data_IF_415823241646
#
_entry.id   IF_415823241646
#
_cell.length_a   1.000
_cell.length_b   1.000
_cell.length_c   1.000
_cell.angle_alpha   90.00
_cell.angle_beta   90.00
_cell.angle_gamma   90.00
#
_symmetry.space_group_name_H-M   'P 1'
#
loop_
_entity.id
_entity.type
_entity.pdbx_description
1 polymer ?
#
# COMPACT_ATOMS: atom_id res chain seq x y z
N UNK A 1 -2.78 12.29 39.12
CA UNK A 1 -3.04 11.30 38.98
C UNK A 1 -4.33 10.59 38.19
N UNK A 2 -5.54 10.77 38.63
CA UNK A 2 -7.09 11.45 38.34
C UNK A 2 -7.18 11.22 37.00
N UNK A 3 -7.08 12.78 36.89
CA UNK A 3 -6.79 13.25 35.10
C UNK A 3 -6.22 12.18 34.19
N UNK A 4 -4.61 11.99 34.51
CA UNK A 4 -3.87 11.10 33.70
C UNK A 4 -4.71 9.72 33.09
N UNK A 5 -5.37 9.01 34.27
CA UNK A 5 -6.10 7.46 34.09
C UNK A 5 -7.16 7.82 33.24
N UNK A 6 -8.08 8.85 33.49
CA UNK A 6 -9.39 9.04 32.76
C UNK A 6 -8.71 9.39 31.20
N UNK A 7 -7.30 9.97 31.00
CA UNK A 7 -7.01 10.03 29.61
C UNK A 7 -6.79 9.08 28.68
N UNK A 8 -6.06 8.27 30.00
CA UNK A 8 -5.27 6.82 29.32
C UNK A 8 -6.80 5.66 28.97
N UNK A 9 -8.00 5.75 29.75
CA UNK A 9 -9.02 5.00 29.57
C UNK A 9 -9.46 5.43 28.02
N UNK A 10 -9.66 6.78 27.83
CA UNK A 10 -10.08 6.94 26.65
C UNK A 10 -9.22 6.65 25.47
N UNK A 11 -7.88 6.92 25.38
CA UNK A 11 -6.74 6.60 24.85
C UNK A 11 -6.88 4.86 24.33
N UNK A 12 -7.50 4.01 25.44
CA UNK A 12 -7.89 2.34 24.74
C UNK A 12 -8.78 2.54 24.57
N UNK A 13 -9.81 3.26 24.56
CA UNK A 13 -11.23 3.19 23.75
C UNK A 13 -11.02 3.97 22.30
N UNK A 14 -10.02 4.61 21.96
CA UNK A 14 -9.53 4.70 21.00
C UNK A 14 -8.69 3.72 20.06
N UNK A 15 -8.93 2.73 20.64
CA UNK A 15 -7.97 1.87 19.86
C UNK A 15 -9.33 0.81 18.97
N UNK A 16 -9.93 0.81 19.37
CA UNK A 16 -11.20 -0.02 18.24
C UNK A 16 -11.97 0.86 17.36
N UNK A 17 -11.90 2.36 17.58
CA UNK A 17 -11.85 3.40 16.51
C UNK A 17 -10.63 3.53 15.75
N UNK A 18 -9.32 3.14 15.92
CA UNK A 18 -8.53 3.40 15.29
C UNK A 18 -8.45 2.18 14.07
N UNK A 19 -9.05 1.18 14.53
CA UNK A 19 -8.96 0.10 13.85
C UNK A 19 -10.12 0.25 12.40
N UNK A 20 -10.95 1.04 12.20
CA UNK A 20 -12.16 1.21 11.38
C UNK A 20 -11.77 2.39 10.75
N UNK A 21 -10.72 3.43 11.32
CA UNK A 21 -9.75 4.85 10.32
C UNK A 21 -9.05 3.99 9.53
N UNK A 22 -8.35 2.81 10.13
CA UNK A 22 -7.55 2.23 9.21
C UNK A 22 -7.81 2.01 8.11
N UNK A 23 -9.09 1.24 7.86
CA UNK A 23 -9.93 0.63 7.00
C UNK A 23 -10.18 2.10 5.66
N UNK A 24 -10.40 2.97 6.71
CA UNK A 24 -10.88 4.00 5.75
C UNK A 24 -9.31 5.10 5.61
N UNK A 25 -8.38 4.47 5.77
CA UNK A 25 -7.26 5.52 5.37
C UNK A 25 -6.95 4.67 3.98
N UNK A 26 -7.03 3.38 4.49
CA UNK A 26 -6.47 2.45 3.30
C UNK A 26 -7.23 2.49 2.14
N UNK A 27 -8.06 2.77 2.44
CA UNK A 27 -8.96 2.98 0.87
C UNK A 27 -8.80 4.22 0.31
N UNK A 28 -8.66 5.61 1.15
CA UNK A 28 -8.54 6.32 0.70
C UNK A 28 -7.33 7.08 -0.29
N UNK A 29 -6.18 6.21 0.64
CA UNK A 29 -5.10 6.22 -0.40
C UNK A 29 -4.84 5.14 -1.54
N UNK A 30 -5.39 4.20 -1.24
CA UNK A 30 -4.89 3.06 -2.62
C UNK A 30 -6.18 3.67 -3.47
N UNK A 31 -7.72 4.38 -3.45
CA UNK A 31 -8.29 4.97 -4.48
C UNK A 31 -7.67 5.68 -4.96
N UNK A 32 -6.73 6.89 -4.19
CA UNK A 32 -6.10 8.30 -4.74
C UNK A 32 -4.56 7.79 -5.51
N UNK A 33 -3.96 6.66 -5.05
CA UNK A 33 -2.98 6.40 -5.65
C UNK A 33 -2.93 5.69 -6.59
N UNK A 34 -4.16 4.41 -6.49
CA UNK A 34 -4.77 3.86 -8.31
C UNK A 34 -5.15 4.41 -8.93
N UNK A 35 -5.95 6.22 -8.55
CA UNK A 35 -6.26 6.67 -9.78
C UNK A 35 -5.71 7.23 -10.27
N UNK A 36 -4.23 7.66 -9.44
CA UNK A 36 -3.18 8.84 -10.68
C UNK A 36 -2.51 7.49 -11.60
N UNK A 37 -2.42 6.03 -11.22
CA UNK A 37 -2.02 5.09 -12.32
C UNK A 37 -2.58 5.13 -13.55
N UNK A 38 -3.75 5.57 -13.77
CA UNK A 38 -3.86 6.34 -15.04
C UNK A 38 -3.47 7.03 -16.18
N UNK A 39 -2.97 8.45 -15.04
CA UNK A 39 -1.73 9.23 -15.51
C UNK A 39 -0.98 8.78 -16.32
N UNK A 40 -0.28 9.63 -17.58
CA UNK A 40 1.12 9.26 -18.00
C UNK A 40 1.93 9.14 -17.14
N UNK A 41 2.32 10.76 -16.34
CA UNK A 41 3.56 10.11 -15.71
C UNK A 41 3.69 9.90 -14.66
N UNK A 42 2.47 9.18 -14.00
CA UNK A 42 2.79 8.16 -13.06
C UNK A 42 3.22 6.93 -13.57
N UNK A 43 2.12 6.25 -14.52
CA UNK A 43 2.82 5.64 -15.50
C UNK A 43 4.28 5.12 -16.14
N UNK A 44 4.85 6.40 -16.67
CA UNK A 44 6.34 6.08 -17.01
C UNK A 44 7.79 6.10 -15.21
N UNK A 45 6.82 6.34 -14.25
CA UNK A 45 7.71 6.58 -12.96
C UNK A 45 7.38 5.22 -12.86
N UNK A 46 6.94 4.03 -13.09
CA UNK A 46 6.19 2.53 -12.61
C UNK A 46 8.23 2.04 -13.46
N UNK A 47 8.41 2.09 -14.23
CA UNK A 47 9.11 2.01 -15.57
C UNK A 47 10.41 1.14 -14.51
N UNK A 48 11.26 1.69 -13.87
CA UNK A 48 12.35 1.59 -13.16
C UNK A 48 11.98 0.66 -12.15
N UNK A 49 10.89 0.28 -11.45
CA UNK A 49 10.40 -0.84 -10.40
C UNK A 49 9.91 -2.21 -11.20
N UNK A 50 9.08 -2.09 -12.67
CA UNK A 50 8.89 -3.01 -13.53
C UNK A 50 10.10 -3.91 -13.76
N UNK A 51 10.51 -2.61 -14.57
CA UNK A 51 12.11 -3.51 -15.34
C UNK A 51 12.57 -3.58 -14.47
N UNK A 52 13.12 -3.48 -13.34
CA UNK A 52 14.13 -4.18 -12.24
C UNK A 52 13.91 -5.48 -11.17
N UNK A 53 12.55 -5.59 -11.66
CA UNK A 53 11.79 -6.87 -11.00
C UNK A 53 12.34 -8.23 -12.02
N UNK A 54 12.53 -9.42 -10.71
CA UNK A 54 12.50 -10.60 -11.69
C UNK A 54 11.29 -11.04 -12.10
N UNK A 55 9.94 -10.57 -11.56
CA UNK A 55 9.00 -11.01 -11.34
C UNK A 55 8.19 -10.64 -12.20
N UNK A 56 8.49 -9.09 -12.87
CA UNK A 56 7.70 -8.20 -13.64
C UNK A 56 8.45 -8.03 -14.85
N UNK A 57 9.56 -7.71 -14.94
CA UNK A 57 10.33 -7.41 -15.99
C UNK A 57 9.12 -8.28 -17.33
N UNK A 58 9.09 -9.24 -17.41
CA UNK A 58 8.79 -10.08 -18.48
C UNK A 58 7.24 -9.03 -19.55
N UNK A 59 6.75 -8.32 -18.53
CA UNK A 59 5.55 -7.48 -19.45
C UNK A 59 6.12 -6.41 -20.30
N UNK A 60 7.20 -5.96 -20.04
CA UNK A 60 7.64 -5.16 -20.61
C UNK A 60 8.53 -5.87 -22.00
N UNK A 61 7.89 -5.30 -23.13
CA UNK A 61 9.00 -5.70 -24.66
C UNK A 61 9.94 -4.90 -24.81
N UNK A 62 10.92 -4.01 -24.18
CA UNK A 62 12.05 -3.71 -24.35
C UNK A 62 13.10 -4.44 -23.04
N UNK A 63 14.40 -4.38 -23.28
CA UNK A 63 15.50 -4.82 -22.41
C UNK A 63 15.78 -3.72 -21.34
N UNK A 64 16.65 -4.37 -20.25
CA UNK A 64 17.42 -2.98 -19.52
C UNK A 64 18.30 -2.57 -20.30
N UNK A 65 19.10 -1.06 -20.45
CA UNK A 65 18.30 -0.12 -20.01
C UNK A 65 17.43 0.84 -20.40
N UNK A 66 16.55 1.08 -22.11
CA UNK A 66 16.31 1.39 -23.01
C UNK A 66 15.57 2.44 -21.81
N UNK A 67 14.57 1.99 -21.01
CA UNK A 67 13.97 2.87 -20.43
C UNK A 67 14.53 4.34 -19.51
N UNK A 68 15.66 4.35 -19.89
CA UNK A 68 16.56 5.63 -19.01
C UNK A 68 16.71 6.72 -19.91
N UNK A 69 16.59 6.35 -21.34
CA UNK A 69 16.67 7.01 -22.87
C UNK A 69 15.11 7.69 -22.65
N UNK A 70 14.04 7.31 -22.33
CA UNK A 70 12.71 7.42 -22.36
C UNK A 70 11.79 8.30 -21.69
N UNK A 71 12.94 8.44 -20.20
CA UNK A 71 12.36 8.78 -18.98
C UNK A 71 11.93 10.21 -18.90
N UNK A 72 10.86 11.22 -18.74
CA UNK A 72 10.36 11.75 -18.69
C UNK A 72 10.13 12.48 -17.05
N UNK A 73 10.62 13.74 -16.83
CA UNK A 73 10.26 14.70 -15.81
C UNK A 73 8.25 14.87 -15.50
N UNK A 74 7.96 14.57 -14.46
CA UNK A 74 6.40 15.11 -14.29
C UNK A 74 5.85 16.49 -14.86
N UNK A 75 6.60 17.60 -15.30
CA UNK A 75 6.85 18.58 -15.74
C UNK A 75 6.22 18.64 -17.60
N UNK A 76 7.02 17.26 -17.95
CA UNK A 76 7.30 16.85 -19.65
C UNK A 76 5.86 15.91 -19.55
N UNK A 77 5.54 15.62 -18.59
CA UNK A 77 4.76 14.70 -19.25
C UNK A 77 2.75 15.19 -18.57
N UNK A 78 2.68 16.17 -18.11
CA UNK A 78 1.98 16.90 -18.05
C UNK A 78 1.56 18.16 -18.34
N UNK A 79 2.68 18.64 -18.73
CA UNK A 79 2.50 20.20 -19.92
C UNK A 79 1.93 20.20 -20.99
N UNK A 80 0.73 20.89 -21.61
CA UNK A 80 0.46 20.84 -22.80
C UNK A 80 0.97 21.36 -23.80
N UNK A 81 1.41 22.29 -23.33
CA UNK A 81 2.43 23.30 -24.33
C UNK A 81 3.60 22.62 -24.63
N UNK A 82 4.15 21.51 -23.56
CA UNK A 82 5.49 20.66 -24.08
C UNK A 82 5.43 19.83 -24.75
N UNK A 83 4.01 19.50 -25.02
CA UNK A 83 3.07 17.94 -25.75
C UNK A 83 3.85 17.91 -26.90
N UNK A 84 4.26 18.96 -28.12
CA UNK A 84 4.27 19.06 -29.43
C UNK A 84 5.85 19.25 -29.21
N UNK A 85 6.38 18.82 -28.91
CA UNK A 85 7.84 18.82 -28.66
C UNK A 85 7.77 16.78 -29.16
N UNK A 86 8.89 16.96 -30.35
CA UNK A 86 8.82 15.71 -31.05
C UNK A 86 9.88 14.82 -30.07
N UNK A 87 10.28 15.39 -29.56
CA UNK A 87 11.26 14.33 -28.30
C UNK A 87 10.15 13.59 -26.99
N UNK A 88 9.04 13.91 -27.00
CA UNK A 88 7.94 13.87 -25.93
C UNK A 88 6.94 13.18 -26.45
N UNK A 89 6.54 13.36 -27.84
CA UNK A 89 5.86 12.54 -28.72
C UNK A 89 6.90 11.18 -28.58
N UNK A 90 7.85 10.96 -28.96
CA UNK A 90 9.21 10.31 -29.74
C UNK A 90 8.92 9.15 -28.16
N UNK A 91 9.03 9.32 -26.89
CA UNK A 91 8.84 8.83 -25.79
C UNK A 91 7.74 8.33 -25.19
N UNK A 92 6.48 9.24 -25.37
CA UNK A 92 4.85 8.90 -25.20
C UNK A 92 4.80 7.52 -26.44
N UNK A 93 4.90 7.12 -27.43
CA UNK A 93 5.35 6.57 -28.34
C UNK A 93 6.12 5.02 -27.94
N UNK A 94 7.06 5.15 -27.39
CA UNK A 94 8.32 4.14 -27.00
C UNK A 94 7.36 3.46 -25.90
N UNK A 95 6.86 4.15 -25.07
CA UNK A 95 5.95 4.00 -23.59
C UNK A 95 4.81 2.82 -23.76
N UNK A 96 4.56 3.61 -25.11
CA UNK A 96 3.30 2.51 -25.56
C UNK A 96 3.55 0.92 -26.23
N UNK A 97 4.71 1.14 -27.32
CA UNK A 97 5.16 0.29 -27.45
C UNK A 97 5.85 -0.99 -26.52
N UNK A 98 6.09 -0.29 -25.48
CA UNK A 98 6.80 -0.88 -23.80
C UNK A 98 5.58 -1.61 -23.35
N UNK A 99 4.52 -0.99 -23.52
CA UNK A 99 3.50 -1.26 -22.78
C UNK A 99 3.43 -0.92 -21.41
N UNK A 100 4.40 0.18 -20.87
CA UNK A 100 4.55 0.97 -19.77
C UNK A 100 2.90 1.29 -19.10
N UNK A 101 2.00 1.99 -20.13
CA UNK A 101 0.75 2.39 -19.97
C UNK A 101 -0.09 1.19 -19.30
N UNK A 102 -0.74 0.36 -20.18
CA UNK A 102 -1.24 -0.68 -19.93
C UNK A 102 -1.10 -1.45 -18.35
N UNK A 103 0.37 -1.60 -17.99
CA UNK A 103 0.93 -2.34 -16.60
C UNK A 103 0.78 -1.28 -15.69
N UNK A 104 0.57 0.00 -15.75
CA UNK A 104 0.28 1.19 -14.89
C UNK A 104 -1.24 1.09 -14.66
N UNK A 105 -2.11 1.07 -15.95
CA UNK A 105 -3.37 0.92 -15.16
C UNK A 105 -3.67 -0.40 -15.06
N UNK A 106 -3.32 -1.49 -15.48
CA UNK A 106 -3.64 -2.97 -14.58
C UNK A 106 -3.45 -2.80 -13.02
N UNK A 107 -1.94 -1.98 -12.68
CA UNK A 107 -1.97 -1.86 -11.44
C UNK A 107 -2.18 -1.04 -10.21
N UNK A 108 -2.90 0.35 -10.86
CA UNK A 108 -4.13 1.15 -10.76
C UNK A 108 -5.07 0.54 -10.28
N UNK A 109 -6.02 -0.23 -11.56
CA UNK A 109 -6.86 -0.91 -10.76
C UNK A 109 -7.04 -2.12 -9.78
N UNK A 110 -5.94 -3.23 -9.70
CA UNK A 110 -5.81 -3.74 -8.66
C UNK A 110 -5.26 -3.35 -7.14
N UNK A 111 -4.80 -2.17 -7.37
CA UNK A 111 -4.87 -1.05 -6.06
C UNK A 111 -6.04 -0.82 -5.69
N UNK A 112 -7.07 0.00 -6.36
CA UNK A 112 -8.19 0.72 -6.49
C UNK A 112 -9.16 -0.65 -5.57
N UNK A 113 -8.85 -2.07 -6.18
CA UNK A 113 -10.00 -3.01 -5.71
C UNK A 113 -9.77 -4.00 -4.33
N UNK A 114 -7.80 -3.83 -4.13
CA UNK A 114 -7.82 -4.02 -3.02
C UNK A 114 -8.36 -2.66 -1.49
N UNK A 115 -8.14 -1.53 -2.23
CA UNK A 115 -8.92 -0.65 -1.18
C UNK A 115 -9.87 -0.65 -0.81
N UNK A 116 -10.89 -0.97 -2.00
CA UNK A 116 -12.57 -1.38 -1.90
C UNK A 116 -12.87 -2.43 -1.24
N UNK A 117 -11.79 -3.63 -1.44
CA UNK A 117 -11.94 -5.15 -0.21
C UNK A 117 -11.79 -4.68 1.09
N UNK A 118 -10.76 -3.67 1.43
CA UNK A 118 -10.48 -3.48 2.71
C UNK A 118 -11.73 -2.65 3.08
N UNK A 119 -12.29 -1.39 2.22
CA UNK A 119 -13.30 -0.48 2.91
C UNK A 119 -15.06 -1.75 3.07
N UNK A 120 -14.61 -2.77 2.06
CA UNK A 120 -16.33 -3.68 2.43
C UNK A 120 -15.71 -4.38 3.74
N UNK A 121 -14.90 -4.70 4.41
CA UNK A 121 -13.98 -5.36 5.52
C UNK A 121 -15.24 -4.43 7.14
N UNK A 122 -15.01 -2.92 6.67
CA UNK A 122 -15.57 -2.68 7.69
C UNK A 122 -17.68 -3.02 8.07
N UNK A 123 -18.42 -3.48 7.00
CA UNK A 123 -19.46 -4.63 7.02
C UNK A 123 -19.12 -6.02 7.62
N UNK A 124 -18.13 -6.42 6.32
CA UNK A 124 -17.72 -8.04 6.38
C UNK A 124 -16.41 -8.35 6.81
N UNK A 125 -16.29 -8.58 8.16
CA UNK A 125 -15.03 -8.61 8.83
C UNK A 125 -13.33 -9.78 8.21
N UNK A 126 -14.80 -10.55 6.90
CA UNK A 126 -13.88 -11.67 6.58
C UNK A 126 -13.49 -11.05 5.24
N UNK A 127 -13.98 -9.91 4.56
CA UNK A 127 -13.40 -9.78 3.70
C UNK A 127 -12.36 -8.70 4.06
N UNK A 128 -12.29 -7.99 5.61
CA UNK A 128 -11.05 -6.79 5.60
C UNK A 128 -9.82 -8.07 5.90
N UNK A 129 -10.22 -8.90 6.46
CA UNK A 129 -9.23 -10.35 6.55
C UNK A 129 -8.21 -10.80 5.33
N UNK A 130 -8.83 -11.02 4.28
CA UNK A 130 -8.54 -10.91 3.21
C UNK A 130 -8.13 -9.86 2.60
N UNK A 131 -8.52 -8.70 2.47
CA UNK A 131 -8.29 -7.53 2.29
C UNK A 131 -6.84 -7.10 2.67
N UNK A 132 -6.79 -7.08 3.88
CA UNK A 132 -5.32 -6.62 5.02
C UNK A 132 -4.46 -7.34 4.73
N UNK A 133 -4.57 -8.84 4.72
CA UNK A 133 -3.49 -9.98 4.00
C UNK A 133 -2.82 -9.81 2.53
N UNK A 134 -4.16 -9.18 1.80
CA UNK A 134 -3.65 -8.73 0.25
C UNK A 134 -2.82 -7.68 0.50
N UNK A 135 -3.41 -6.80 0.96
CA UNK A 135 -2.00 -5.43 1.42
C UNK A 135 -0.95 -5.39 1.72
N UNK A 136 -1.07 -6.31 2.91
CA UNK A 136 0.31 -6.55 3.13
C UNK A 136 1.40 -7.34 2.60
N UNK A 137 0.43 -8.64 1.75
CA UNK A 137 1.56 -9.21 0.57
C UNK A 137 1.39 -8.07 -1.08
N UNK A 138 1.23 -7.50 -1.14
CA UNK A 138 1.27 -6.20 -2.06
C UNK A 138 2.27 -5.45 -1.71
N UNK A 139 2.52 -5.11 -0.26
CA UNK A 139 3.63 -4.33 0.11
C UNK A 139 4.54 -4.97 0.84
N UNK A 140 5.19 -6.18 0.81
CA UNK A 140 5.93 -7.21 0.24
C UNK A 140 6.62 -6.99 -0.40
N UNK A 141 6.10 -7.15 -1.94
CA UNK A 141 6.02 -7.12 -3.03
C UNK A 141 6.92 -5.59 -3.34
N UNK A 142 6.06 -4.53 -2.84
CA UNK A 142 6.88 -3.22 -3.22
C UNK A 142 8.39 -2.81 -2.45
N UNK A 143 8.16 -3.71 -1.34
CA UNK A 143 9.47 -3.00 -0.08
C UNK A 143 10.27 -4.18 -1.12
N UNK A 144 9.89 -4.84 -1.81
CA UNK A 144 11.22 -5.48 -2.20
C UNK A 144 12.02 -5.24 -3.31
N UNK A 145 11.51 -3.75 -4.15
CA UNK A 145 12.01 -2.54 -4.74
C UNK A 145 13.08 -2.05 -4.37
N UNK A 146 13.12 -1.80 -2.82
CA UNK A 146 14.38 -1.59 -2.36
C UNK A 146 15.51 -2.20 -2.42
N UNK A 147 15.18 -3.25 -2.77
CA UNK A 147 16.37 -3.94 -2.88
C UNK A 147 16.79 -4.37 -4.39
N UNK A 148 15.90 -4.56 -5.02
CA UNK A 148 15.95 -5.23 -6.57
C UNK A 148 16.48 -3.68 -7.65
N UNK A 149 16.29 -2.78 -7.41
CA UNK A 149 16.30 -1.41 -8.21
C UNK A 149 16.96 -0.65 -6.93
N UNK A 150 18.15 -0.25 -7.97
CA UNK A 150 19.41 0.85 -7.58
C UNK A 150 18.89 1.98 -7.37
N UNK A 151 17.57 2.70 -8.52
CA UNK A 151 17.32 3.86 -8.29
C UNK A 151 16.82 4.92 -7.75
N UNK A 152 16.25 4.18 -6.17
CA UNK A 152 16.08 3.87 -4.94
C UNK A 152 16.86 5.11 -4.43
N UNK A 153 18.27 4.60 -4.68
CA UNK A 153 19.21 5.61 -4.03
C UNK A 153 19.51 6.61 -4.46
N UNK A 154 19.71 7.89 -4.03
CA UNK A 154 20.50 9.03 -4.71
C UNK A 154 22.05 8.42 -4.86
N UNK A 155 21.85 8.67 -6.43
CA UNK A 155 23.66 8.33 -7.17
C UNK A 155 23.50 6.95 -6.80
N UNK A 156 22.75 6.09 -7.02
CA UNK A 156 22.80 4.65 -6.57
C UNK A 156 23.63 4.38 -5.16
N UNK A 157 23.94 5.39 -4.67
CA UNK A 157 24.68 5.22 -3.17
C UNK A 157 24.00 5.07 -1.36
N UNK A 158 24.02 4.18 -1.08
CA UNK A 158 23.53 4.07 0.47
C UNK A 158 23.81 5.09 0.89
N UNK A 159 23.28 5.54 1.88
CA UNK A 159 22.09 5.71 2.53
C UNK A 159 20.99 6.37 2.22
N UNK A 160 20.82 7.77 1.25
CA UNK A 160 20.45 8.23 1.15
C UNK A 160 19.36 8.31 -0.22
N UNK A 161 18.27 8.51 0.43
CA UNK A 161 16.64 7.66 -0.45
C UNK A 161 16.53 8.64 -1.53
N UNK A 162 16.29 8.39 -2.64
CA UNK A 162 15.99 9.05 -3.77
C UNK A 162 14.10 9.29 -4.01
N UNK A 163 13.53 10.24 -4.61
CA UNK A 163 12.21 10.07 -4.62
C UNK A 163 11.60 8.56 -4.46
N UNK A 164 11.64 8.10 -5.48
CA UNK A 164 11.55 6.92 -5.69
C UNK A 164 11.64 5.74 -4.18
N UNK A 165 12.92 6.06 -3.69
CA UNK A 165 12.79 5.27 -2.51
C UNK A 165 12.03 5.87 -1.22
N UNK A 166 12.22 7.02 -0.88
CA UNK A 166 10.64 7.39 -0.66
C UNK A 166 9.36 7.21 -0.70
N UNK A 167 9.34 6.66 -1.30
CA UNK A 167 7.49 6.14 -2.21
C UNK A 167 7.68 4.81 -1.51
N UNK A 168 8.51 3.97 -1.57
CA UNK A 168 8.77 2.80 -1.47
C UNK A 168 9.06 2.39 0.47
N UNK A 169 9.47 3.12 0.99
CA UNK A 169 9.80 3.59 2.43
C UNK A 169 8.63 3.38 3.22
N UNK A 170 7.77 4.45 2.64
CA UNK A 170 5.97 4.74 3.19
C UNK A 170 5.27 3.45 3.15
N UNK A 171 5.37 2.84 2.32
CA UNK A 171 4.18 1.34 2.24
C UNK A 171 4.52 0.71 3.79
N UNK A 172 5.79 0.69 4.46
CA UNK A 172 6.05 -0.25 5.59
C UNK A 172 4.80 0.57 6.39
N UNK A 173 4.38 1.62 6.10
CA UNK A 173 3.11 1.96 6.96
C UNK A 173 1.86 1.04 6.76
N UNK A 174 1.57 1.09 5.58
CA UNK A 174 0.60 0.11 5.03
C UNK A 174 0.80 -1.38 5.45
N UNK A 175 1.75 -1.70 5.09
CA UNK A 175 2.10 -2.82 5.79
C UNK A 175 1.39 -3.10 6.59
N UNK A 176 2.08 -2.66 8.40
CA UNK A 176 1.58 -3.04 9.21
C UNK A 176 -0.09 -2.70 9.61
N UNK A 177 -0.31 -1.49 9.00
CA UNK A 177 -1.71 -1.84 8.93
C UNK A 177 -3.32 -2.45 8.15
N UNK A 178 -2.52 -3.47 7.04
CA UNK A 178 -3.26 -4.46 6.65
C UNK A 178 -3.23 -5.46 7.42
N UNK A 179 -1.82 -5.72 8.50
CA UNK A 179 -1.81 -6.67 9.52
C UNK A 179 -2.61 -6.08 10.26
N UNK A 180 -2.84 -5.03 10.96
CA UNK A 180 -3.52 -4.55 11.84
C UNK A 180 -5.21 -4.93 11.61
N UNK A 181 -5.71 -4.49 10.04
CA UNK A 181 -6.86 -4.58 9.90
C UNK A 181 -7.19 -6.26 10.36
N UNK A 182 -5.65 -6.88 9.69
CA UNK A 182 -6.76 -8.40 9.46
C UNK A 182 -6.59 -9.14 10.33
N UNK A 183 -5.98 -8.64 11.57
CA UNK A 183 -6.13 -8.97 12.94
C UNK A 183 -6.90 -8.23 13.66
N UNK A 184 -7.43 -7.01 13.57
CA UNK A 184 -8.85 -6.91 14.17
C UNK A 184 -10.13 -7.41 13.86
N UNK A 185 -10.13 -7.75 12.47
CA UNK A 185 -11.24 -7.87 11.71
C UNK A 185 -11.44 -10.06 11.73
N UNK A 186 -10.08 -10.41 11.94
CA UNK A 186 -10.51 -11.45 12.22
C UNK A 186 -10.97 -12.00 13.91
N UNK A 187 -10.69 -10.89 15.10
CA UNK A 187 -10.58 -11.05 16.18
C UNK A 187 -12.32 -10.60 15.66
N UNK A 188 -13.13 -10.03 14.88
CA UNK A 188 -14.46 -9.40 14.82
C UNK A 188 -15.27 -10.72 14.38
N UNK A 189 -14.62 -11.27 13.53
CA UNK A 189 -15.49 -12.60 13.40
C UNK A 189 -15.90 -13.32 13.94
N UNK A 190 -14.52 -13.82 14.51
CA UNK A 190 -14.85 -15.03 15.92
C UNK A 190 -15.15 -15.15 17.07
N UNK A 191 -15.56 -13.52 17.32
CA UNK A 191 -15.95 -13.00 18.31
C UNK A 191 -18.04 -13.41 18.03
N UNK A 192 -18.08 -13.05 16.65
CA UNK A 192 -19.32 -12.71 16.02
C UNK A 192 -19.79 -14.42 16.01
N UNK A 193 -18.77 -15.61 15.61
CA UNK A 193 -19.00 -16.65 15.73
C UNK A 193 -19.03 -17.50 17.13
N UNK A 194 -19.28 -16.19 18.32
CA UNK A 194 -19.23 -16.99 20.14
C UNK A 194 -17.32 -17.79 19.87
N UNK A 195 -16.46 -17.79 19.58
CA UNK A 195 -15.50 -18.08 19.80
C UNK A 195 -14.86 -16.56 20.46
N UNK A 196 -14.43 -16.64 22.12
CA UNK A 196 -13.71 -15.82 22.70
C UNK A 196 -12.23 -15.60 22.56
N UNK A 197 -11.86 -15.25 21.58
CA UNK A 197 -10.07 -14.97 22.16
C UNK A 197 -9.83 -14.04 23.36
N UNK A 198 -9.70 -14.67 24.64
CA UNK A 198 -9.06 -13.95 25.18
C UNK A 198 -8.81 -14.98 26.37
N UNK A 199 -7.62 -15.07 26.20
CA UNK A 199 -6.99 -16.13 27.11
C UNK A 199 -6.07 -14.93 27.59
N UNK A 200 -6.03 -14.42 29.20
CA UNK A 200 -5.45 -13.09 29.13
C UNK A 200 -3.86 -13.89 29.89
N UNK A 201 -3.63 -15.13 29.63
CA UNK A 201 -2.77 -15.95 30.45
C UNK A 201 -1.07 -15.45 29.87
N UNK A 202 -1.39 -15.48 28.56
CA UNK A 202 0.01 -15.10 27.50
C UNK A 202 0.92 -13.75 28.07
N UNK A 203 0.23 -12.61 28.93
CA UNK A 203 0.42 -11.51 29.12
C UNK A 203 0.85 -11.21 30.63
N UNK A 204 0.58 -12.16 31.48
CA UNK A 204 0.85 -12.36 33.00
C UNK A 204 -0.30 -11.10 34.04
N UNK A 205 -0.82 -10.84 33.43
CA UNK A 205 -1.99 -10.54 33.53
C UNK A 205 -3.24 -11.17 34.56
N UNK A 206 -3.25 -11.20 35.85
CA UNK A 206 -3.99 -11.97 36.20
C UNK A 206 -5.64 -11.56 36.26
N UNK A 207 -6.16 -12.38 35.76
CA UNK A 207 -7.73 -11.93 35.10
C UNK A 207 -8.33 -12.47 36.17
N UNK A 208 -9.24 -11.20 37.39
CA UNK A 208 -10.18 -11.49 37.96
C UNK A 208 -11.36 -12.11 37.32
N UNK A 209 -12.04 -13.00 37.76
CA UNK A 209 -13.24 -13.24 37.45
C UNK A 209 -14.14 -12.40 36.45
N UNK A 210 -13.82 -13.18 34.91
CA UNK A 210 -15.07 -13.55 34.47
C UNK A 210 -15.86 -14.60 34.43
N UNK A 211 -16.73 -14.48 35.26
CA UNK A 211 -18.11 -15.32 34.93
C UNK A 211 -18.83 -14.62 33.50
N UNK A 212 -19.37 -15.41 32.71
CA UNK A 212 -20.72 -15.65 31.76
C UNK A 212 -20.60 -14.32 31.20
N UNK A 213 -20.07 -14.22 29.85
CA UNK A 213 -20.01 -13.37 28.74
C UNK A 213 -18.55 -12.38 28.13
N UNK A 214 -18.06 -12.13 27.19
CA UNK A 214 -16.74 -11.77 27.18
C UNK A 214 -16.67 -10.62 27.76
N UNK A 215 -15.71 -10.35 28.96
CA UNK A 215 -15.21 -9.04 29.39
C UNK A 215 -14.52 -8.05 28.61
N UNK A 216 -15.43 -6.98 28.58
CA UNK A 216 -15.10 -5.90 27.27
C UNK A 216 -13.45 -5.35 28.11
#
# INVERSE_FOLDING_TARGET
MQALKSLLEVIVKLQNVGSYLMHIAIFIIFVWIGGLKFVAYEAEGIAPFVANSPFFSFMYKFEKPEYKQHKMSEAQSMNEEMQDDPKIIENKEWHKENRTYLVSEALGITIMTLGILVLLGLWMPLLGVVGGLLVAGMTITTLSFLFTTPEVFVNQHFPWLSGAGRLVIKDLALFAGGLLIAGSDAKRYLEGKGFCLMNRSSVGIKAKNCSSGCCS
#
